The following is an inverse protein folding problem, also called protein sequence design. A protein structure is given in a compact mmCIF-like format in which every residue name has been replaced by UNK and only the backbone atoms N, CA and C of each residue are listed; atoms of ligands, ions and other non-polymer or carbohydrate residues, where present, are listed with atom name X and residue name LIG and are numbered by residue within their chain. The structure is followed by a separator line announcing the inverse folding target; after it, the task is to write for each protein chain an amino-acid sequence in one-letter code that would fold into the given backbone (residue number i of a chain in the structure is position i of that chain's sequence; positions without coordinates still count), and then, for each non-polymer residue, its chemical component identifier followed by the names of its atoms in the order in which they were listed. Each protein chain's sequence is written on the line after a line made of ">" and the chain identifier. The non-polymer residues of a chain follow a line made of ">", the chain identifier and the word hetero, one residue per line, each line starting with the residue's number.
data_IF_205838938963
#
_entry.id   IF_205838938963
#
_cell.length_a   1.000
_cell.length_b   1.000
_cell.length_c   1.000
_cell.angle_alpha   90.00
_cell.angle_beta   90.00
_cell.angle_gamma   90.00
#
_symmetry.space_group_name_H-M   'P 1'
#
loop_
_entity.id
_entity.type
_entity.pdbx_description
1 polymer ?
#
# COMPACT_ATOMS: atom_id res chain seq x y z
N UNK A 1 -6.10 -23.10 23.52
CA UNK A 1 -5.63 -21.43 23.10
C UNK A 1 -5.87 -21.82 22.22
N UNK A 2 -7.02 -20.93 21.31
CA UNK A 2 -7.20 -21.11 20.15
C UNK A 2 -6.21 -20.28 19.32
N UNK A 3 -5.17 -20.71 18.57
CA UNK A 3 -4.82 -19.70 17.07
C UNK A 3 -5.56 -19.41 16.65
N UNK A 4 -5.54 -17.61 17.06
CA UNK A 4 -6.37 -16.48 15.87
C UNK A 4 -6.39 -16.81 14.74
N UNK A 5 -7.02 -17.36 13.95
CA UNK A 5 -6.27 -17.78 12.42
C UNK A 5 -6.27 -16.47 11.72
N UNK A 6 -4.94 -15.82 11.81
CA UNK A 6 -4.30 -14.79 11.45
C UNK A 6 -5.06 -14.41 9.91
N UNK A 7 -5.72 -14.35 9.43
CA UNK A 7 -6.51 -14.29 7.81
C UNK A 7 -5.31 -13.60 7.03
N UNK A 8 -4.41 -14.21 5.92
CA UNK A 8 -3.63 -13.80 5.06
C UNK A 8 -3.48 -12.68 4.55
N UNK A 9 -2.20 -11.75 4.63
CA UNK A 9 -2.21 -10.57 4.28
C UNK A 9 -0.86 -10.37 4.58
N UNK A 10 -0.62 -9.08 3.92
CA UNK A 10 0.70 -8.30 3.95
C UNK A 10 1.05 -7.47 5.49
N UNK A 11 1.59 -7.90 6.10
CA UNK A 11 2.16 -6.90 7.12
C UNK A 11 2.98 -5.87 7.34
N UNK A 12 2.25 -4.97 7.08
CA UNK A 12 3.46 -3.56 7.18
C UNK A 12 4.08 -3.28 8.17
N UNK A 13 5.63 -2.94 8.17
CA UNK A 13 6.33 -2.09 8.91
C UNK A 13 6.35 -0.78 9.46
N UNK A 14 7.18 -1.08 7.50
CA UNK A 14 7.67 0.47 7.45
C UNK A 14 7.14 1.10 6.21
N UNK A 15 6.33 2.55 6.27
CA UNK A 15 6.24 3.20 5.13
C UNK A 15 6.81 4.30 5.16
N UNK A 16 7.53 4.75 3.96
CA UNK A 16 8.52 5.55 3.91
C UNK A 16 8.21 6.48 2.95
N UNK A 17 7.65 7.67 2.72
CA UNK A 17 7.14 8.30 1.50
C UNK A 17 8.30 9.68 1.31
N UNK A 18 9.50 9.52 0.30
CA UNK A 18 10.20 10.98 0.29
C UNK A 18 11.04 10.19 -1.16
N UNK A 19 11.32 11.64 -1.71
CA UNK A 19 12.23 11.83 -3.13
C UNK A 19 11.24 11.52 -4.65
N UNK A 20 9.86 11.69 -4.65
CA UNK A 20 9.26 11.66 -4.96
C UNK A 20 8.36 10.04 -5.43
N UNK A 21 9.01 8.92 -4.26
CA UNK A 21 8.54 7.49 -4.01
C UNK A 21 7.95 7.17 -2.73
N UNK A 22 7.45 6.32 -2.70
CA UNK A 22 6.72 5.13 -1.63
C UNK A 22 7.58 3.69 -1.73
N UNK A 23 8.48 4.28 -0.52
CA UNK A 23 9.09 2.67 0.04
C UNK A 23 8.02 1.97 0.66
N UNK A 24 8.16 0.76 0.69
CA UNK A 24 6.77 -0.24 1.44
C UNK A 24 8.06 -1.51 2.28
N UNK A 25 7.66 -1.15 3.12
CA UNK A 25 8.73 -2.73 4.41
C UNK A 25 7.75 -3.15 4.41
N UNK A 26 7.56 -4.55 4.65
CA UNK A 26 6.43 -5.84 5.17
C UNK A 26 7.16 -6.97 5.76
N UNK A 27 5.99 -7.46 5.82
CA UNK A 27 5.99 -9.50 5.88
C UNK A 27 4.92 -9.92 5.56
N UNK A 28 5.20 -11.24 5.13
CA UNK A 28 3.95 -11.95 4.42
C UNK A 28 3.58 -12.80 5.58
N UNK A 29 2.23 -12.79 5.83
CA UNK A 29 1.64 -13.60 7.19
C UNK A 29 0.18 -14.56 6.52
N UNK A 30 0.56 -16.14 7.03
CA UNK A 30 -0.62 -16.68 6.70
C UNK A 30 -1.13 -17.55 5.81
N UNK A 31 0.46 -17.40 4.65
CA UNK A 31 0.82 -18.26 3.72
C UNK A 31 2.52 -18.23 3.36
N UNK A 32 2.72 -19.36 2.64
CA UNK A 32 4.55 -19.27 2.43
C UNK A 32 4.58 -18.45 1.56
N UNK A 33 5.86 -17.65 1.69
CA UNK A 33 6.57 -16.55 0.85
C UNK A 33 6.94 -16.65 0.02
N UNK A 34 7.10 -18.05 -0.50
CA UNK A 34 8.21 -18.72 -1.62
C UNK A 34 7.44 -18.18 -3.45
N UNK A 35 8.27 -17.86 -3.82
CA UNK A 35 8.08 -17.55 -5.53
C UNK A 35 8.81 -16.12 -5.49
N UNK A 36 7.76 -15.44 -6.87
CA UNK A 36 8.22 -13.99 -6.91
C UNK A 36 6.89 -13.27 -6.51
N UNK A 37 7.31 -12.16 -5.72
CA UNK A 37 6.09 -11.45 -5.37
C UNK A 37 6.11 -9.93 -5.96
N UNK A 38 5.10 -9.41 -6.19
CA UNK A 38 4.76 -8.45 -6.85
C UNK A 38 3.90 -7.54 -5.68
N UNK A 39 4.47 -6.00 -5.44
CA UNK A 39 3.54 -4.53 -5.02
C UNK A 39 2.52 -4.69 -5.99
N UNK A 40 1.11 -4.69 -5.76
CA UNK A 40 -0.47 -4.69 -6.57
C UNK A 40 -0.84 -3.19 -6.37
N UNK A 41 -0.71 -2.40 -7.04
CA UNK A 41 -2.28 -0.96 -6.98
C UNK A 41 -3.06 -1.16 -7.31
N UNK A 42 -4.23 -1.25 -6.92
CA UNK A 42 -6.01 -0.90 -7.39
C UNK A 42 -6.48 -0.36 -6.92
N UNK A 43 -6.74 0.70 -8.06
CA UNK A 43 -7.46 1.61 -8.10
C UNK A 43 -9.10 1.74 -7.99
N UNK A 44 -9.39 2.32 -6.49
CA UNK A 44 -10.42 2.32 -5.93
C UNK A 44 -11.78 2.58 -6.57
N UNK A 45 -11.96 3.62 -6.95
CA UNK A 45 -13.01 4.32 -7.81
C UNK A 45 -13.43 3.34 -9.42
N UNK A 46 -12.51 2.80 -9.89
CA UNK A 46 -12.44 2.64 -11.43
C UNK A 46 -12.22 1.12 -10.87
N UNK A 47 -12.66 -0.22 -10.97
CA UNK A 47 -11.95 -1.31 -10.91
C UNK A 47 -11.56 -1.29 -12.73
N UNK A 48 -10.21 -2.02 -12.45
CA UNK A 48 -9.30 -2.61 -13.91
C UNK A 48 -8.52 -1.43 -13.57
N UNK A 49 -8.07 -0.70 -13.31
CA UNK A 49 -6.82 0.33 -13.28
C UNK A 49 -5.58 0.05 -12.57
N UNK A 50 -4.63 -1.04 -12.84
CA UNK A 50 -3.56 -1.57 -11.72
C UNK A 50 -2.18 -0.88 -12.10
N UNK A 51 -1.25 -0.90 -11.22
CA UNK A 51 0.01 -0.88 -11.43
C UNK A 51 0.82 -1.69 -10.11
N UNK A 52 2.17 -2.54 -11.02
CA UNK A 52 2.47 -3.30 -10.58
C UNK A 52 4.25 -3.47 -10.28
N UNK A 53 5.08 -3.63 -8.96
CA UNK A 53 6.54 -3.46 -8.87
C UNK A 53 6.86 -4.58 -8.78
N UNK A 54 8.10 -4.89 -8.60
CA UNK A 54 8.48 -6.07 -7.75
C UNK A 54 8.53 -6.08 -6.20
N UNK A 55 8.70 -6.89 -5.81
CA UNK A 55 8.99 -6.94 -4.37
C UNK A 55 10.47 -7.65 -3.93
N UNK A 56 11.11 -7.46 -3.50
CA UNK A 56 12.01 -8.57 -3.05
C UNK A 56 12.00 -9.07 -1.35
N UNK A 57 11.56 -10.37 -1.75
CA UNK A 57 11.39 -11.19 -0.60
C UNK A 57 12.54 -11.87 0.14
N UNK A 58 12.60 -11.82 1.17
CA UNK A 58 13.59 -12.60 2.07
C UNK A 58 13.01 -13.46 3.00
N UNK A 59 12.62 -14.49 3.12
CA UNK A 59 11.75 -15.31 4.00
C UNK A 59 10.70 -14.86 3.82
N UNK A 60 10.40 -14.16 5.06
CA UNK A 60 8.80 -13.52 5.06
C UNK A 60 8.45 -12.22 4.71
N UNK A 61 9.85 -11.29 5.07
CA UNK A 61 10.02 -9.93 4.79
C UNK A 61 10.33 -9.80 3.32
N UNK A 62 9.07 -8.52 3.18
CA UNK A 62 9.27 -7.84 1.83
C UNK A 62 9.85 -6.69 1.60
N UNK A 63 10.16 -6.17 0.51
CA UNK A 63 9.94 -4.68 0.39
C UNK A 63 9.96 -4.44 -1.01
N UNK A 64 9.49 -3.31 -1.66
CA UNK A 64 8.98 -2.49 -2.59
C UNK A 64 8.80 -1.06 -2.94
N UNK A 65 8.93 -0.75 -4.11
CA UNK A 65 8.97 0.88 -4.22
C UNK A 65 8.01 1.43 -5.24
N UNK A 66 7.69 2.35 -4.90
CA UNK A 66 6.45 2.86 -6.10
C UNK A 66 6.75 4.07 -6.91
N UNK A 67 7.30 4.83 -7.75
CA UNK A 67 7.41 6.41 -8.37
C UNK A 67 5.99 6.72 -8.01
N UNK A 68 6.00 7.99 -7.05
CA UNK A 68 4.73 8.61 -6.98
C UNK A 68 4.23 9.12 -8.31
N UNK A 69 4.71 9.36 -9.69
CA UNK A 69 4.53 10.09 -10.60
C UNK A 69 3.94 8.47 -11.62
N UNK A 70 3.73 7.80 -11.27
CA UNK A 70 2.93 6.77 -12.43
C UNK A 70 1.57 6.65 -11.14
N UNK A 71 0.61 7.28 -10.55
CA UNK A 71 0.17 7.77 -9.79
C UNK A 71 -1.10 8.55 -10.83
N UNK A 72 -0.27 8.98 -11.17
CA UNK A 72 -0.70 9.91 -12.28
C UNK A 72 -1.63 9.53 -13.13
N UNK A 73 -3.55 9.57 -12.71
CA UNK A 73 -4.22 8.96 -14.15
C UNK A 73 -4.41 9.30 -14.93
N UNK A 74 -4.25 8.99 -16.55
CA UNK A 74 -5.26 10.10 -17.84
C UNK A 74 -6.75 10.76 -17.68
N UNK A 75 -7.66 10.08 -16.40
CA UNK A 75 -8.60 10.55 -16.29
C UNK A 75 -8.89 10.93 -14.85
N UNK A 76 -8.42 12.21 -14.33
CA UNK A 76 -7.93 12.15 -12.65
C UNK A 76 -9.13 12.95 -12.05
N UNK A 77 -9.94 12.53 -11.17
CA UNK A 77 -10.31 12.78 -10.47
C UNK A 77 -10.11 13.46 -8.79
N UNK A 78 -10.62 14.15 -8.25
CA UNK A 78 -10.11 15.43 -8.22
C UNK A 78 -9.59 14.42 -6.20
N UNK A 79 -10.16 13.54 -6.10
CA UNK A 79 -9.40 12.93 -5.08
C UNK A 79 -9.51 11.25 -5.71
N UNK A 80 -8.80 10.44 -5.23
CA UNK A 80 -8.88 9.70 -5.78
C UNK A 80 -8.03 8.46 -4.71
N UNK A 81 -8.33 7.09 -4.48
CA UNK A 81 -8.11 6.31 -3.53
C UNK A 81 -6.98 5.12 -4.42
N UNK A 82 -6.10 4.28 -3.65
CA UNK A 82 -5.14 2.94 -4.23
C UNK A 82 -5.38 2.06 -3.09
N UNK A 83 -5.47 0.86 -3.28
CA UNK A 83 -5.44 0.23 -2.30
C UNK A 83 -4.13 -1.36 -3.00
N UNK A 84 -3.69 -0.76 -1.68
CA UNK A 84 -2.16 -1.96 -1.49
C UNK A 84 -2.35 -3.15 -1.46
N UNK A 85 -2.00 -4.18 -2.35
CA UNK A 85 -1.50 -5.51 -2.19
C UNK A 85 -0.36 -6.18 -2.69
N UNK A 86 0.15 -7.35 -1.54
CA UNK A 86 1.04 -8.08 -2.39
C UNK A 86 0.12 -9.26 -2.55
N UNK A 87 1.16 -9.33 -3.93
CA UNK A 87 0.64 -10.62 -4.85
C UNK A 87 1.89 -11.70 -5.68
N UNK A 88 1.47 -13.05 -5.47
CA UNK A 88 2.64 -14.00 -6.50
C UNK A 88 1.64 -14.19 -7.97
N UNK A 89 0.86 -13.72 -8.42
CA UNK A 89 -0.27 -14.05 -9.26
C UNK A 89 -1.52 -15.30 -9.27
N UNK A 90 -1.06 -15.76 -7.46
CA UNK A 90 -2.59 -16.57 -7.01
C UNK A 90 -3.20 -16.41 -6.46
N UNK A 91 -2.03 -15.70 -5.35
CA UNK A 91 -2.55 -15.14 -3.84
C UNK A 91 -2.66 -13.99 -3.75
N UNK A 92 -3.36 -12.93 -3.52
CA UNK A 92 -3.60 -11.74 -3.09
C UNK A 92 -3.61 -11.06 -1.85
N UNK A 93 -3.10 -10.55 -1.26
CA UNK A 93 -2.64 -10.17 -0.12
C UNK A 93 -3.01 -8.55 0.39
N UNK A 94 -4.20 -7.99 1.20
CA UNK A 94 -4.72 -7.19 1.66
C UNK A 94 -3.48 -6.49 2.06
N UNK A 95 -2.47 -5.24 1.98
CA UNK A 95 -1.84 -4.82 3.09
C UNK A 95 -2.16 -3.72 3.99
N UNK A 96 -2.04 -3.64 5.14
CA UNK A 96 -2.15 -3.44 6.56
C UNK A 96 -1.32 -3.35 7.61
N UNK A 97 -2.36 -3.18 9.08
CA UNK A 97 -1.18 -3.36 9.84
C UNK A 97 -1.79 -3.66 10.87
N UNK A 98 -2.00 -4.93 11.12
CA UNK A 98 -2.90 -5.59 12.15
C UNK A 98 -2.85 -6.04 13.04
N UNK A 99 -1.47 -6.34 13.24
CA UNK A 99 -0.78 -7.70 14.15
C UNK A 99 0.18 -6.76 15.51
N UNK A 100 -0.18 -5.31 15.41
CA UNK A 100 0.09 -4.51 16.31
C UNK A 100 -0.88 -4.02 17.35
N UNK A 101 -0.96 -4.21 18.91
CA UNK A 101 -1.77 -3.44 19.62
C UNK A 101 -2.57 -2.36 19.34
N UNK A 102 -2.48 -1.54 18.00
CA UNK A 102 -2.14 0.01 18.17
C UNK A 102 -3.95 0.04 17.41
N UNK A 103 -5.08 -0.18 17.85
CA UNK A 103 -6.16 0.42 16.87
C UNK A 103 -6.27 1.83 16.63
N UNK A 104 -6.82 1.99 15.35
CA UNK A 104 -7.59 3.16 15.13
C UNK A 104 -6.29 4.21 14.14
N UNK A 105 -5.57 3.53 13.54
CA UNK A 105 -4.03 3.65 13.50
C UNK A 105 -4.50 5.28 12.67
N UNK A 106 -5.30 5.37 11.12
CA UNK A 106 -5.68 6.41 10.82
C UNK A 106 -5.29 8.01 11.41
N UNK A 107 -5.67 8.19 12.35
CA UNK A 107 -5.42 9.27 13.27
C UNK A 107 -4.34 9.31 14.16
N UNK A 108 -3.10 8.33 14.43
CA UNK A 108 -1.95 8.24 14.86
C UNK A 108 -1.15 8.48 14.11
N UNK A 109 -0.89 7.66 12.50
CA UNK A 109 0.09 7.82 11.56
C UNK A 109 0.19 8.75 10.00
N UNK A 110 0.29 9.94 10.90
CA UNK A 110 0.37 10.85 9.69
C UNK A 110 1.78 10.90 8.92
N UNK A 111 1.79 10.54 7.61
CA UNK A 111 2.96 10.33 6.80
C UNK A 111 2.71 11.62 5.96
N UNK A 112 4.30 11.85 5.39
CA UNK A 112 4.08 13.31 4.87
C UNK A 112 3.98 13.00 3.62
N UNK A 113 3.15 14.07 2.78
CA UNK A 113 2.27 14.38 1.78
C UNK A 113 4.47 13.97 0.15
N UNK A 114 3.54 13.31 -0.53
CA UNK A 114 4.72 13.03 -1.58
C UNK A 114 3.89 14.30 -2.54
N UNK A 115 4.74 14.98 -3.80
CA UNK A 115 4.85 15.65 -4.86
C UNK A 115 4.98 15.17 -6.00
N UNK A 116 4.64 15.30 -6.94
CA UNK A 116 5.09 15.83 -8.67
C UNK A 116 3.87 16.47 -9.20
N UNK A 117 4.54 17.37 -9.98
CA UNK A 117 3.72 18.17 -10.64
C UNK A 117 2.26 18.75 -9.62
N UNK A 118 1.35 18.58 -10.11
CA UNK A 118 0.01 18.79 -9.72
C UNK A 118 -0.60 17.30 -8.72
N UNK A 119 0.08 16.24 -8.62
CA UNK A 119 -0.67 15.38 -8.18
C UNK A 119 0.46 15.56 -6.44
N UNK A 120 -0.58 14.93 -5.62
CA UNK A 120 -0.04 15.34 -4.49
C UNK A 120 -0.50 13.67 -3.67
N UNK A 121 0.17 13.09 -3.04
CA UNK A 121 -0.05 11.76 -2.52
C UNK A 121 0.22 11.36 -0.95
N UNK A 122 -0.30 10.89 -0.46
CA UNK A 122 0.04 10.43 0.75
C UNK A 122 -0.86 8.97 1.40
N UNK A 123 0.33 8.04 1.55
CA UNK A 123 -0.35 6.53 2.31
C UNK A 123 -1.13 6.99 3.65
N UNK A 124 -2.16 6.55 3.69
CA UNK A 124 -3.27 6.29 5.31
C UNK A 124 -3.52 5.14 5.48
N UNK A 125 -3.65 4.93 6.40
CA UNK A 125 -4.32 3.62 6.98
C UNK A 125 -5.56 3.76 7.29
N UNK A 126 -6.45 2.83 6.68
CA UNK A 126 -8.42 2.71 6.37
C UNK A 126 -9.12 2.16 7.81
N UNK A 127 -10.17 2.84 8.05
CA UNK A 127 -11.06 2.22 9.38
C UNK A 127 -10.10 0.80 9.35
N UNK A 128 -10.28 -0.38 8.58
CA UNK A 128 -9.93 -1.85 9.34
C UNK A 128 -8.57 -1.52 9.10
N UNK A 129 -7.73 -0.93 8.96
CA UNK A 129 -6.25 -0.52 9.11
C UNK A 129 -5.33 -1.45 8.04
N UNK A 130 -6.07 -1.44 7.01
CA UNK A 130 -5.62 -1.65 5.77
C UNK A 130 -4.56 0.03 5.43
N UNK A 131 -3.12 -0.64 4.45
CA UNK A 131 -3.04 0.59 3.81
C UNK A 131 -3.16 1.04 2.30
N UNK A 132 -3.80 2.24 2.03
CA UNK A 132 -4.18 2.93 0.83
C UNK A 132 -3.32 4.26 0.77
N UNK A 133 -3.57 4.62 -0.59
CA UNK A 133 -2.58 5.50 -0.90
C UNK A 133 -4.31 6.79 -1.46
N UNK A 134 -3.91 7.97 -0.88
CA UNK A 134 -5.16 8.99 -1.20
C UNK A 134 -4.16 9.88 -2.06
N UNK A 135 -4.61 9.94 -3.44
CA UNK A 135 -3.82 11.07 -4.78
C UNK A 135 -5.00 12.35 -4.85
N UNK A 136 -4.80 13.28 -5.12
CA UNK A 136 -5.39 14.40 -4.93
C UNK A 136 -4.63 15.11 -6.14
N UNK A 137 -5.32 15.15 -6.99
CA UNK A 137 -5.10 16.43 -8.57
C UNK A 137 -5.93 17.05 -8.27
N UNK A 138 -5.18 18.95 -8.52
CA UNK A 138 -5.69 20.05 -8.27
C UNK A 138 -6.10 20.82 -6.89
N UNK A 139 -5.44 22.10 -6.74
CA UNK A 139 -5.16 22.65 -5.85
C UNK A 139 -4.45 23.31 -5.85
N UNK A 140 -4.47 24.46 -6.82
CA UNK A 140 -3.22 25.69 -6.81
C UNK A 140 -3.25 26.17 -5.28
N UNK A 141 -1.65 26.91 -5.03
CA UNK A 141 -1.67 26.82 -3.63
C UNK A 141 -2.24 28.52 -3.20
#
# INVERSE_FOLDING_TARGET
>A
MGLQQVRPHAEMGEVWPRDGRIRLVGRIHGVPADGTWQLLLTRRARAGQTLRYDADVKGDRFESELPVADLTASDPAPVEEWDIHLTDGEVELRAGRHLDDVRGKKKIFVYPEQRTGDLRVRPYYTIKDNLSLECRTGGSA
#
